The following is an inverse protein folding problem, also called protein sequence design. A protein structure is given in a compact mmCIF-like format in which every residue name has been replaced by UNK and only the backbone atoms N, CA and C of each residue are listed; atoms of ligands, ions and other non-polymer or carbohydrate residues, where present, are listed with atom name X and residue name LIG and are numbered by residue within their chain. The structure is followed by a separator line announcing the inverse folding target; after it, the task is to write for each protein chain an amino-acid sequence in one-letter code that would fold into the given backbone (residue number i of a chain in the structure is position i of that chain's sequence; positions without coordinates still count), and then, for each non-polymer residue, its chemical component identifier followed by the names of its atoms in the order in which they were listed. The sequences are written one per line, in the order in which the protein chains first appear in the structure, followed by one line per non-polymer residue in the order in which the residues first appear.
data_IF_244963928851
#
_entry.id   IF_244963928851
#
_cell.length_a   1.000
_cell.length_b   1.000
_cell.length_c   1.000
_cell.angle_alpha   90.00
_cell.angle_beta   90.00
_cell.angle_gamma   90.00
#
_symmetry.space_group_name_H-M   'P 1'
#
loop_
_entity.id
_entity.type
_entity.pdbx_description
1 polymer ?
#
# COMPACT_ATOMS: atom_id res chain seq x y z
N UNK A 1 0.56 -16.83 41.24
CA UNK A 1 1.91 -17.59 40.03
C UNK A 1 1.45 -16.57 38.97
N UNK A 2 1.75 -15.11 38.69
CA UNK A 2 1.52 -14.51 37.64
C UNK A 2 1.87 -14.86 36.24
N UNK A 3 0.77 -14.89 35.42
CA UNK A 3 0.81 -15.32 33.97
C UNK A 3 1.72 -14.33 32.95
N UNK A 4 2.57 -14.24 33.63
CA UNK A 4 3.36 -12.92 32.51
C UNK A 4 3.34 -13.70 31.26
N UNK A 5 2.69 -13.67 30.47
CA UNK A 5 2.91 -14.22 29.10
C UNK A 5 2.77 -13.15 28.57
N UNK A 6 3.96 -12.68 28.42
CA UNK A 6 4.90 -11.13 27.89
C UNK A 6 5.64 -12.44 26.45
N UNK A 7 4.10 -12.78 25.71
CA UNK A 7 4.71 -13.22 24.40
C UNK A 7 5.19 -12.42 23.48
N UNK A 8 6.65 -12.29 22.96
CA UNK A 8 6.74 -11.77 22.13
C UNK A 8 6.43 -11.18 20.60
N UNK A 9 5.36 -10.09 20.89
CA UNK A 9 4.80 -9.70 19.58
C UNK A 9 5.80 -10.03 18.46
N UNK A 10 5.43 -11.00 17.64
CA UNK A 10 6.08 -10.92 16.54
C UNK A 10 5.97 -9.87 15.65
N UNK A 11 5.98 -8.48 15.62
CA UNK A 11 5.70 -7.52 14.60
C UNK A 11 6.13 -7.85 12.99
N UNK A 12 5.09 -8.46 12.59
CA UNK A 12 5.37 -9.10 11.29
C UNK A 12 5.43 -7.50 10.67
N UNK A 13 6.67 -7.52 10.09
CA UNK A 13 7.10 -6.37 9.27
C UNK A 13 6.54 -6.83 7.55
N UNK A 14 6.06 -7.78 7.16
CA UNK A 14 5.65 -7.67 5.69
C UNK A 14 4.47 -6.40 5.72
N UNK A 15 4.53 -5.97 5.13
CA UNK A 15 2.80 -4.62 4.63
C UNK A 15 2.17 -5.59 4.17
N UNK A 16 0.65 -5.21 4.99
CA UNK A 16 -0.57 -5.64 4.49
C UNK A 16 -0.83 -6.05 3.14
N UNK A 17 -1.01 -7.04 2.55
CA UNK A 17 -1.42 -7.17 0.96
C UNK A 17 -2.49 -6.11 0.56
N UNK A 18 -2.04 -5.15 -0.62
CA UNK A 18 -3.36 -4.68 -1.06
C UNK A 18 -4.60 -5.25 -1.26
N UNK A 19 -5.24 -4.81 -0.73
CA UNK A 19 -6.78 -4.92 -1.24
C UNK A 19 -7.17 -5.01 -2.54
N UNK A 20 -8.17 -5.93 -3.31
CA UNK A 20 -8.56 -5.85 -4.94
C UNK A 20 -9.13 -4.46 -5.20
N UNK A 21 -9.75 -3.65 -3.78
CA UNK A 21 -10.10 -2.35 -4.13
C UNK A 21 -9.29 -1.47 -4.58
N UNK A 22 -8.05 -1.51 -4.12
CA UNK A 22 -6.64 -0.56 -3.79
C UNK A 22 -5.85 -0.77 -5.19
N UNK A 23 -5.99 -2.33 -5.39
CA UNK A 23 -5.61 -2.58 -6.87
C UNK A 23 -5.86 -2.10 -7.86
N UNK A 24 -7.67 -2.22 -8.03
CA UNK A 24 -8.56 -1.44 -8.94
C UNK A 24 -7.92 0.26 -8.72
N UNK A 25 -7.85 0.97 -7.58
CA UNK A 25 -7.45 2.40 -7.72
C UNK A 25 -6.39 2.57 -7.76
N UNK A 26 -4.92 2.10 -8.07
CA UNK A 26 -3.59 2.23 -8.32
C UNK A 26 -3.84 2.18 -9.79
N UNK A 27 -4.75 1.23 -10.46
CA UNK A 27 -4.01 1.12 -11.82
C UNK A 27 -4.72 2.35 -12.54
N UNK A 28 -5.78 2.94 -11.85
CA UNK A 28 -6.70 3.98 -12.39
C UNK A 28 -5.61 5.32 -12.19
N UNK A 29 -4.95 5.13 -11.29
CA UNK A 29 -4.15 6.22 -10.53
C UNK A 29 -3.24 6.29 -11.59
N UNK A 30 -2.38 5.34 -11.88
CA UNK A 30 -1.88 5.15 -12.82
C UNK A 30 -1.47 5.76 -14.23
N UNK A 31 -2.86 4.99 -14.92
CA UNK A 31 -3.48 5.49 -16.16
C UNK A 31 -3.51 7.25 -15.46
N UNK A 32 -3.88 7.49 -15.01
CA UNK A 32 -4.22 9.33 -14.69
C UNK A 32 -2.73 9.71 -15.11
N UNK A 33 -2.28 9.59 -13.85
CA UNK A 33 -0.50 9.52 -13.86
C UNK A 33 0.46 10.05 -15.08
N UNK A 34 0.30 9.07 -16.35
CA UNK A 34 0.88 9.26 -17.30
C UNK A 34 0.07 9.87 -18.21
N UNK A 35 -1.27 10.21 -18.60
CA UNK A 35 -1.77 11.26 -19.07
C UNK A 35 -1.25 12.74 -18.33
N UNK A 36 -1.23 12.82 -16.98
CA UNK A 36 -1.21 14.18 -16.59
C UNK A 36 0.31 14.38 -17.20
N UNK A 37 1.46 13.54 -16.80
CA UNK A 37 2.52 13.65 -17.20
C UNK A 37 2.72 13.66 -18.57
N UNK A 38 2.03 13.48 -19.28
CA UNK A 38 2.24 13.11 -20.98
C UNK A 38 1.53 14.69 -21.30
N UNK A 39 0.60 15.85 -20.56
CA UNK A 39 0.11 16.67 -20.65
C UNK A 39 1.19 17.87 -19.92
N UNK A 40 1.95 17.45 -18.94
CA UNK A 40 2.68 18.72 -18.04
C UNK A 40 4.43 18.35 -18.73
N UNK A 41 4.39 17.40 -19.64
CA UNK A 41 6.11 17.41 -20.09
C UNK A 41 5.71 17.74 -21.49
N UNK A 42 4.63 18.45 -22.00
CA UNK A 42 4.65 18.94 -23.34
C UNK A 42 4.68 20.80 -23.36
N UNK A 43 4.79 21.12 -22.54
CA UNK A 43 4.91 23.16 -22.02
C UNK A 43 6.48 23.41 -21.60
#
# INVERSE_FOLDING_TARGET
MSKERDGKKKSNKTPPAKSAKEKREDKMNKRRDRETESRNTGN
#
